data_IF_402009550387
#
_entry.id   IF_402009550387
#
_cell.length_a   1.000
_cell.length_b   1.000
_cell.length_c   1.000
_cell.angle_alpha   90.00
_cell.angle_beta   90.00
_cell.angle_gamma   90.00
#
_symmetry.space_group_name_H-M   'P 1'
#
loop_
_entity.id
_entity.type
_entity.pdbx_description
1 polymer ?
#
# COMPACT_ATOMS: atom_id res chain seq x y z
N UNK A 1 -7.34 -5.74 -6.26
CA UNK A 1 -7.61 -6.37 -7.47
C UNK A 1 -7.72 -5.07 -8.59
N UNK A 2 -6.06 -5.47 -9.30
CA UNK A 2 -5.94 -4.21 -10.31
C UNK A 2 -5.70 -4.43 -11.41
N UNK A 3 -6.57 -5.76 -11.81
CA UNK A 3 -6.63 -5.70 -13.07
C UNK A 3 -7.91 -5.03 -13.87
N UNK A 4 -7.36 -4.37 -15.01
CA UNK A 4 -8.27 -3.49 -15.08
C UNK A 4 -8.11 -1.89 -15.24
N UNK A 5 -7.60 -1.58 -13.89
CA UNK A 5 -7.38 -0.44 -13.60
C UNK A 5 -6.21 0.38 -14.16
N UNK A 6 -6.49 1.76 -14.41
CA UNK A 6 -6.02 3.11 -14.94
C UNK A 6 -4.98 3.90 -14.15
N UNK A 7 -3.59 3.48 -13.99
CA UNK A 7 -3.02 4.15 -13.10
C UNK A 7 -2.16 5.27 -13.86
N UNK A 8 -2.57 6.59 -13.45
CA UNK A 8 -1.48 7.41 -13.80
C UNK A 8 -0.50 7.83 -12.89
N UNK A 9 1.07 7.24 -13.13
CA UNK A 9 2.13 7.39 -12.64
C UNK A 9 2.97 8.33 -12.45
N UNK A 10 2.74 9.66 -12.06
CA UNK A 10 3.87 10.93 -11.68
C UNK A 10 5.32 10.48 -11.17
N UNK A 11 5.79 10.90 -11.88
CA UNK A 11 7.76 10.60 -11.91
C UNK A 11 8.10 12.09 -11.50
N UNK A 12 8.87 12.24 -10.11
CA UNK A 12 9.35 13.08 -9.77
C UNK A 12 10.88 13.38 -9.39
N UNK A 13 11.60 14.77 -9.84
CA UNK A 13 13.44 14.78 -9.32
C UNK A 13 13.63 14.08 -8.04
N UNK A 14 13.82 13.22 -7.51
CA UNK A 14 14.52 12.81 -6.45
C UNK A 14 15.15 11.47 -6.64
N UNK A 15 16.39 11.04 -5.75
CA UNK A 15 16.96 9.79 -5.80
C UNK A 15 16.60 8.55 -6.03
N UNK A 16 15.41 8.37 -5.17
CA UNK A 16 14.02 7.55 -5.00
C UNK A 16 13.49 7.14 -6.13
N UNK A 17 13.56 7.79 -7.98
CA UNK A 17 13.25 7.44 -9.07
C UNK A 17 13.43 6.25 -9.42
N UNK A 18 14.65 5.33 -8.86
CA UNK A 18 14.80 4.36 -8.89
C UNK A 18 14.05 3.23 -9.07
N UNK A 19 13.04 3.51 -8.27
CA UNK A 19 12.18 2.31 -7.84
C UNK A 19 11.12 2.52 -8.63
N UNK A 20 10.91 3.42 -8.91
CA UNK A 20 9.65 3.69 -10.02
C UNK A 20 9.55 2.81 -11.06
N UNK A 21 10.45 2.83 -11.84
CA UNK A 21 10.31 1.30 -12.73
C UNK A 21 9.92 0.23 -12.04
N UNK A 22 10.27 0.00 -11.53
CA UNK A 22 9.88 -1.17 -10.16
C UNK A 22 8.39 -1.32 -9.95
N UNK A 23 7.85 0.07 -9.40
CA UNK A 23 6.29 0.50 -9.73
C UNK A 23 5.87 0.01 -10.83
N UNK A 24 5.75 0.77 -11.63
CA UNK A 24 5.46 0.46 -13.36
C UNK A 24 5.18 -1.28 -13.71
N UNK A 25 6.33 -1.82 -13.85
CA UNK A 25 6.56 -3.22 -13.75
C UNK A 25 5.85 -3.92 -12.95
N UNK A 26 5.13 -3.78 -11.25
CA UNK A 26 4.76 -4.55 -10.84
C UNK A 26 3.14 -4.66 -10.55
N UNK A 27 2.74 -3.27 -11.07
CA UNK A 27 1.21 -2.34 -11.76
C UNK A 27 0.97 -3.47 -13.12
N UNK A 28 1.54 -3.36 -14.02
CA UNK A 28 1.10 -3.82 -15.30
C UNK A 28 1.26 -5.63 -14.34
N UNK A 29 2.40 -6.49 -14.34
CA UNK A 29 2.26 -7.68 -13.92
C UNK A 29 0.88 -8.03 -12.91
N UNK A 30 0.09 -7.01 -12.36
CA UNK A 30 -1.41 -7.04 -11.63
C UNK A 30 -2.30 -7.01 -12.40
N UNK A 31 -2.24 -7.16 -14.10
CA UNK A 31 -2.96 -6.32 -15.43
C UNK A 31 -3.84 -4.96 -14.97
N UNK A 32 -2.82 -4.02 -14.39
CA UNK A 32 -3.57 -3.17 -14.16
C UNK A 32 -3.15 -2.21 -15.93
N UNK A 33 -3.42 -0.47 -16.35
CA UNK A 33 -2.99 -0.18 -17.19
C UNK A 33 -2.49 1.46 -16.74
N UNK A 34 -1.24 1.35 -17.12
CA UNK A 34 -0.04 2.41 -16.54
C UNK A 34 0.08 3.37 -17.94
N UNK A 35 0.04 4.51 -17.28
CA UNK A 35 0.52 5.60 -17.85
C UNK A 35 1.80 6.42 -16.87
N UNK A 36 2.08 6.92 -17.86
CA UNK A 36 3.59 7.48 -16.82
C UNK A 36 3.65 9.33 -17.46
N UNK A 37 3.62 10.19 -16.43
CA UNK A 37 3.95 11.44 -16.31
C UNK A 37 5.43 11.85 -15.47
N UNK A 38 6.42 12.18 -16.22
CA UNK A 38 7.50 12.45 -16.25
C UNK A 38 7.91 14.35 -15.73
N UNK A 39 8.89 14.68 -14.45
CA UNK A 39 9.02 15.83 -14.77
C UNK A 39 10.41 16.17 -15.33
N UNK A 40 10.41 17.12 -15.48
CA UNK A 40 11.79 17.70 -16.22
C UNK A 40 13.23 17.33 -15.41
N UNK A 41 12.82 17.67 -13.99
CA UNK A 41 14.29 17.07 -12.78
C UNK A 41 13.63 15.04 -12.59
N UNK A 42 13.01 14.48 -13.14
CA UNK A 42 13.11 13.21 -13.41
C UNK A 42 13.76 13.08 -14.28
N UNK A 43 13.54 13.16 -15.26
CA UNK A 43 14.56 13.15 -16.23
C UNK A 43 15.88 13.07 -16.39
N UNK A 44 16.54 13.47 -15.15
CA UNK A 44 18.14 13.82 -15.04
C UNK A 44 18.44 12.57 -14.02
N UNK A 45 17.50 11.46 -13.95
CA UNK A 45 17.92 10.33 -13.09
C UNK A 45 17.72 9.05 -14.21
N UNK A 46 15.95 9.00 -14.48
CA UNK A 46 15.85 7.87 -15.14
C UNK A 46 15.50 8.26 -16.35
N UNK A 47 15.91 7.73 -17.31
CA UNK A 47 15.15 8.16 -19.40
C UNK A 47 13.52 8.07 -19.13
N UNK A 48 13.27 8.83 -19.89
CA UNK A 48 11.78 8.74 -20.38
C UNK A 48 11.37 6.99 -20.91
N UNK A 49 12.79 6.43 -21.59
CA UNK A 49 12.36 5.49 -22.15
C UNK A 49 12.48 4.18 -21.88
N UNK A 50 13.06 4.22 -20.36
CA UNK A 50 12.79 2.96 -19.44
C UNK A 50 11.30 3.00 -19.27
N UNK A 51 10.72 3.96 -18.46
CA UNK A 51 9.34 4.01 -18.56
C UNK A 51 8.55 3.66 -19.49
N UNK A 52 8.51 4.37 -20.50
CA UNK A 52 8.08 4.04 -21.93
C UNK A 52 7.99 1.96 -22.44
N UNK A 53 9.18 1.36 -21.87
CA UNK A 53 9.70 -0.07 -22.15
C UNK A 53 8.84 -1.01 -21.21
N UNK A 54 8.51 -0.25 -20.07
CA UNK A 54 7.98 -0.64 -18.70
C UNK A 54 6.35 -0.78 -18.55
N UNK A 55 5.77 0.56 -19.10
CA UNK A 55 4.40 1.07 -19.15
C UNK A 55 3.66 0.53 -20.25
N UNK A 56 4.44 0.18 -21.72
CA UNK A 56 4.28 -0.19 -22.94
C UNK A 56 3.27 1.27 -22.96
N UNK A 57 3.47 2.58 -22.90
CA UNK A 57 2.64 3.46 -23.22
C UNK A 57 3.77 4.19 -23.19
N UNK A 58 3.67 5.91 -23.84
CA UNK A 58 3.78 7.35 -24.60
C UNK A 58 4.14 7.55 -22.96
N UNK A 59 5.40 8.31 -23.00
CA UNK A 59 5.95 9.19 -21.27
C UNK A 59 5.22 10.35 -21.64
N UNK A 60 4.56 10.62 -20.81
CA UNK A 60 4.11 12.29 -21.12
C UNK A 60 5.16 13.52 -20.16
N UNK A 61 5.56 14.28 -20.64
CA UNK A 61 6.41 15.61 -19.53
C UNK A 61 6.20 16.96 -20.35
N UNK A 62 5.83 17.28 -21.57
CA UNK A 62 5.76 18.62 -21.95
C UNK A 62 4.70 18.91 -22.52
N UNK A 63 3.83 20.18 -21.60
CA UNK A 63 2.89 20.33 -22.06
C UNK A 63 2.31 20.89 -23.43
N UNK A 64 3.39 21.16 -24.30
CA UNK A 64 3.55 22.14 -25.62
C UNK A 64 4.00 21.36 -26.90
N UNK A 65 5.00 20.00 -27.21
CA UNK A 65 5.31 19.38 -27.71
C UNK A 65 4.42 18.80 -28.70
N UNK A 66 3.20 18.67 -28.36
CA UNK A 66 2.05 18.19 -29.71
C UNK A 66 1.52 18.84 -30.39
N UNK A 67 1.71 19.09 -31.85
CA UNK A 67 0.99 19.94 -32.68
C UNK A 67 -0.15 19.03 -33.54
N UNK A 68 -0.32 17.72 -32.94
CA UNK A 68 -0.90 16.34 -33.75
C UNK A 68 -2.41 16.10 -32.99
N UNK A 69 -2.19 16.39 -31.34
CA UNK A 69 -3.57 16.04 -30.77
C UNK A 69 -5.14 16.89 -30.65
N UNK A 70 -5.67 16.68 -31.46
CA UNK A 70 -7.23 17.35 -31.04
C UNK A 70 -7.77 17.45 -29.57
N UNK A 71 -7.09 16.39 -28.42
CA UNK A 71 -7.64 16.02 -27.16
C UNK A 71 -6.21 17.69 -26.60
N UNK A 72 -6.88 18.27 -25.59
CA UNK A 72 -5.87 19.05 -24.26
C UNK A 72 -5.61 17.74 -23.55
N UNK A 73 -4.38 16.97 -23.91
CA UNK A 73 -3.55 16.21 -23.37
C UNK A 73 -3.78 15.89 -21.51
N UNK A 74 -3.21 17.06 -21.13
CA UNK A 74 -3.43 16.90 -19.35
C UNK A 74 -5.13 16.69 -19.18
N UNK A 75 -5.86 17.30 -19.58
CA UNK A 75 -7.59 17.00 -19.36
C UNK A 75 -7.85 15.43 -19.77
N UNK A 76 -7.27 15.21 -21.07
CA UNK A 76 -7.76 13.75 -20.97
C UNK A 76 -6.79 12.85 -20.29
N UNK A 77 -5.78 12.92 -19.51
CA UNK A 77 -4.99 12.22 -18.71
C UNK A 77 -5.87 12.05 -17.19
N UNK A 78 -5.87 13.07 -17.24
CA UNK A 78 -6.71 13.74 -15.69
C UNK A 78 -8.06 13.04 -15.60
N UNK A 79 -9.02 12.91 -16.72
CA UNK A 79 -9.64 12.44 -16.84
C UNK A 79 -9.82 10.68 -16.81
N UNK A 80 -8.89 10.10 -17.18
CA UNK A 80 -8.81 8.69 -17.56
C UNK A 80 -8.06 8.24 -16.34
N UNK A 81 -7.24 8.47 -15.65
CA UNK A 81 -7.02 7.36 -14.78
C UNK A 81 -8.09 7.41 -13.11
N UNK A 82 -7.80 5.68 -12.57
CA UNK A 82 -8.57 5.82 -11.47
C UNK A 82 -8.20 6.44 -10.16
N UNK A 83 -6.90 6.39 -10.05
CA UNK A 83 -5.88 6.84 -9.41
C UNK A 83 -4.74 7.04 -9.91
N UNK A 84 -4.25 8.61 -9.49
CA UNK A 84 -2.67 9.21 -9.98
C UNK A 84 -2.12 9.09 -8.58
N UNK A 85 -0.89 8.48 -9.19
CA UNK A 85 0.45 8.04 -7.84
C UNK A 85 1.52 8.66 -7.78
N UNK A 86 1.94 9.55 -7.23
CA UNK A 86 3.17 10.47 -7.57
C UNK A 86 4.02 9.44 -6.63
N UNK A 87 5.37 8.85 -7.04
CA UNK A 87 6.39 8.24 -6.45
C UNK A 87 8.01 8.40 -7.77
N UNK A 88 8.57 9.09 -7.21
CA UNK A 88 8.78 9.70 -5.84
C UNK A 88 7.89 11.11 -5.79
N UNK A 89 7.78 11.47 -4.48
CA UNK A 89 7.00 12.88 -4.30
C UNK A 89 8.10 13.62 -3.55
N UNK A 90 8.33 14.63 -4.24
CA UNK A 90 9.35 15.88 -3.65
C UNK A 90 8.84 16.61 -2.90
N UNK A 91 9.55 17.14 -2.03
CA UNK A 91 8.64 18.55 -1.53
C UNK A 91 8.17 19.56 -2.22
N UNK A 92 8.85 19.93 -3.28
CA UNK A 92 8.65 20.62 -4.66
C UNK A 92 7.11 20.43 -4.98
N UNK A 93 6.76 19.19 -5.29
CA UNK A 93 5.75 18.55 -5.93
C UNK A 93 4.46 18.67 -5.00
N UNK A 94 4.67 18.38 -3.60
CA UNK A 94 3.98 18.91 -2.38
C UNK A 94 3.21 20.20 -2.34
N UNK A 95 4.24 20.82 -2.17
CA UNK A 95 4.12 22.75 -2.25
C UNK A 95 3.16 23.13 -3.18
N UNK A 96 3.83 22.54 -4.36
CA UNK A 96 2.89 23.22 -5.59
C UNK A 96 1.65 22.99 -5.92
N UNK A 97 1.11 20.93 -5.38
CA UNK A 97 -0.18 20.73 -5.86
C UNK A 97 -1.17 21.41 -4.19
N UNK A 98 -0.17 21.62 -2.96
CA UNK A 98 -0.99 22.07 -1.84
C UNK A 98 -1.09 23.45 -1.94
N UNK A 99 -0.80 24.52 -2.53
CA UNK A 99 -0.89 25.78 -3.34
C UNK A 99 -1.54 26.18 -4.49
N UNK A 100 -1.83 24.99 -4.95
CA UNK A 100 -2.71 25.23 -6.60
C UNK A 100 -1.48 25.65 -7.49
N UNK A 101 -0.64 25.68 -7.57
CA UNK A 101 0.38 26.23 -8.89
C UNK A 101 0.80 24.72 -9.95
N UNK A 102 0.15 25.26 -10.93
CA UNK A 102 -0.05 24.43 -12.06
C UNK A 102 1.28 25.00 -13.05
N UNK A 103 2.44 24.84 -12.94
CA UNK A 103 3.50 25.27 -13.95
C UNK A 103 4.21 24.25 -14.91
N UNK A 104 3.47 22.93 -15.10
CA UNK A 104 4.09 21.88 -15.29
C UNK A 104 3.02 20.85 -15.93
N UNK A 105 3.49 19.65 -16.33
CA UNK A 105 2.38 18.42 -17.25
C UNK A 105 1.78 17.92 -16.03
N UNK A 106 2.22 17.46 -14.87
CA UNK A 106 2.29 16.73 -13.44
C UNK A 106 1.31 18.06 -12.88
N UNK A 107 1.75 19.23 -12.46
CA UNK A 107 1.14 20.01 -11.57
C UNK A 107 -0.56 20.16 -11.73
N UNK A 108 -0.50 20.57 -13.30
CA UNK A 108 -1.40 20.86 -14.02
C UNK A 108 -2.60 19.93 -14.21
N UNK A 109 -2.14 18.21 -14.66
CA UNK A 109 -2.93 17.16 -14.52
C UNK A 109 -3.30 16.79 -12.93
N UNK A 110 -2.75 17.34 -11.72
CA UNK A 110 -3.16 17.13 -10.43
C UNK A 110 -4.16 18.22 -10.42
N UNK A 111 -4.26 19.94 -10.53
CA UNK A 111 -5.02 20.68 -10.35
C UNK A 111 -6.60 20.27 -11.37
N UNK A 112 -6.32 19.22 -12.35
CA UNK A 112 -7.60 19.10 -13.57
C UNK A 112 -8.45 18.08 -12.90
N UNK A 113 -7.90 16.86 -12.11
CA UNK A 113 -7.77 15.48 -11.77
C UNK A 113 -9.05 16.18 -11.05
N UNK A 114 -10.20 14.29 -10.86
CA UNK A 114 -11.46 14.79 -9.84
C UNK A 114 -10.94 13.18 -9.09
N UNK A 115 -9.97 12.40 -9.77
CA UNK A 115 -9.41 11.11 -9.63
C UNK A 115 -8.54 11.16 -8.09
N UNK A 116 -9.03 9.50 -7.27
CA UNK A 116 -8.03 9.57 -5.58
C UNK A 116 -6.98 9.96 -6.20
N UNK A 117 -6.01 10.71 -5.68
CA UNK A 117 -4.26 11.34 -5.13
C UNK A 117 -3.85 10.36 -4.62
N UNK A 118 -2.54 9.60 -4.48
CA UNK A 118 -1.78 9.47 -3.72
C UNK A 118 -0.15 9.68 -3.98
N UNK A 119 0.12 10.26 -3.23
CA UNK A 119 2.05 10.85 -2.65
C UNK A 119 2.31 9.38 -2.11
N UNK A 120 3.69 9.04 -2.49
CA UNK A 120 5.02 8.44 -1.68
C UNK A 120 6.25 9.59 -1.71
N UNK A 121 6.01 10.23 -0.29
CA UNK A 121 7.15 10.65 -0.05
C UNK A 121 8.64 10.14 -0.24
N UNK A 122 9.66 11.13 -0.83
CA UNK A 122 11.16 10.94 -0.70
C UNK A 122 11.34 12.01 -1.20
N UNK A 123 12.51 12.31 0.96
CA UNK A 123 13.12 13.44 0.70
C UNK A 123 14.14 12.79 1.55
N UNK A 124 15.04 13.58 2.09
CA UNK A 124 15.88 14.39 2.98
C UNK A 124 14.99 13.95 4.58
N UNK A 125 15.50 13.94 5.62
CA UNK A 125 14.75 13.96 6.65
C UNK A 125 14.37 15.88 7.42
N UNK A 126 14.78 16.04 7.54
CA UNK A 126 14.97 17.86 7.67
C UNK A 126 14.06 18.91 6.69
N UNK A 127 13.97 18.38 5.23
CA UNK A 127 13.05 18.50 4.43
C UNK A 127 11.19 17.71 4.87
N UNK A 128 11.64 16.75 4.66
CA UNK A 128 10.17 16.13 5.36
C UNK A 128 9.65 16.63 6.72
N UNK A 129 10.34 16.98 7.83
CA UNK A 129 9.54 17.76 8.92
C UNK A 129 9.80 19.54 8.69
N UNK A 130 10.39 19.42 7.82
CA UNK A 130 10.02 21.37 8.09
C UNK A 130 8.68 21.50 8.16
N UNK A 131 8.33 23.10 8.74
CA UNK A 131 7.58 23.00 8.73
C UNK A 131 6.27 23.42 8.04
N UNK A 132 6.88 23.78 6.71
CA UNK A 132 6.04 24.28 5.40
C UNK A 132 5.98 23.38 4.92
N UNK A 133 6.84 22.10 4.93
CA UNK A 133 6.24 20.94 4.54
C UNK A 133 5.40 20.03 4.92
N UNK A 134 5.28 19.95 6.16
CA UNK A 134 4.30 19.65 7.15
C UNK A 134 3.00 20.12 7.00
N UNK A 135 2.89 21.41 6.94
CA UNK A 135 1.80 22.35 6.93
C UNK A 135 1.21 21.97 5.25
N UNK A 136 1.94 21.77 4.22
CA UNK A 136 1.33 21.32 2.84
C UNK A 136 0.81 19.87 3.14
N UNK A 137 1.44 19.17 3.38
CA UNK A 137 1.06 17.41 4.06
C UNK A 137 -0.02 17.64 4.67
N UNK A 138 -0.64 18.31 5.36
CA UNK A 138 -1.61 18.51 6.20
C UNK A 138 -2.87 19.30 5.74
N UNK A 139 -2.37 20.15 4.55
CA UNK A 139 -3.25 20.60 3.78
C UNK A 139 -3.88 19.85 2.94
N UNK A 140 -3.19 18.73 2.29
CA UNK A 140 -3.55 18.05 0.91
C UNK A 140 -4.43 17.26 1.37
N UNK A 141 -4.11 16.09 2.74
CA UNK A 141 -4.55 15.50 4.03
C UNK A 141 -5.83 15.80 3.86
N UNK A 142 -6.64 16.56 4.15
CA UNK A 142 -7.59 17.44 4.67
C UNK A 142 -8.05 17.66 3.20
N UNK A 143 -7.93 17.63 2.37
CA UNK A 143 -8.46 17.75 0.61
C UNK A 143 -8.66 16.32 0.42
N UNK A 144 -8.44 14.96 1.13
CA UNK A 144 -8.54 13.71 0.54
C UNK A 144 -7.65 13.16 0.21
N UNK A 145 -6.46 13.77 -0.26
CA UNK A 145 -5.00 13.22 -0.72
C UNK A 145 -4.02 12.07 -0.09
N UNK A 146 -4.30 10.74 -0.65
CA UNK A 146 -3.85 9.65 0.33
C UNK A 146 -2.08 9.95 0.41
N UNK A 147 -1.02 10.19 1.74
CA UNK A 147 0.01 10.28 1.84
C UNK A 147 0.35 9.16 2.23
N UNK A 148 1.41 8.38 2.02
CA UNK A 148 2.23 7.26 2.37
C UNK A 148 3.25 7.85 3.30
N UNK A 149 3.22 6.82 4.31
CA UNK A 149 4.10 6.78 5.23
C UNK A 149 5.78 6.88 4.47
N UNK A 150 6.51 7.60 5.19
CA UNK A 150 8.05 7.32 5.02
C UNK A 150 9.01 6.14 5.60
N UNK A 151 9.73 5.35 4.94
CA UNK A 151 10.51 4.37 5.97
C UNK A 151 11.73 4.83 6.74
N UNK A 152 11.81 4.81 7.82
CA UNK A 152 13.22 5.27 8.91
C UNK A 152 14.51 4.59 8.09
N UNK A 153 15.16 4.45 7.86
CA UNK A 153 16.32 3.66 7.39
C UNK A 153 17.47 4.64 7.08
N UNK A 154 18.73 4.46 6.44
CA UNK A 154 20.07 5.21 5.78
C UNK A 154 19.42 5.73 4.84
N UNK A 155 19.49 7.24 4.88
CA UNK A 155 19.22 7.94 3.36
C UNK A 155 20.19 8.09 2.64
N UNK A 156 20.21 8.68 1.61
CA UNK A 156 21.42 9.03 0.44
C UNK A 156 22.13 9.77 0.49
N UNK A 157 21.88 10.49 2.00
CA UNK A 157 23.07 11.36 2.27
C UNK A 157 23.54 10.99 3.22
N UNK A 158 23.59 10.13 3.68
CA UNK A 158 24.40 9.08 4.80
C UNK A 158 23.87 9.61 6.56
N UNK A 159 22.43 10.10 6.49
CA UNK A 159 22.02 10.36 7.68
C UNK A 159 21.01 8.94 8.02
N UNK A 160 20.71 8.69 9.18
CA UNK A 160 19.72 7.91 9.49
C UNK A 160 18.03 8.53 10.24
N UNK A 161 17.24 8.33 9.21
CA UNK A 161 16.07 8.71 9.51
C UNK A 161 14.78 8.70 8.70
N UNK A 162 14.04 9.35 9.20
CA UNK A 162 12.61 9.34 8.40
C UNK A 162 12.69 10.00 6.59
N UNK A 163 11.83 9.40 6.07
CA UNK A 163 11.96 10.01 4.55
C UNK A 163 12.36 9.31 3.08
N UNK A 164 12.53 8.22 3.65
CA UNK A 164 13.35 7.42 2.48
C UNK A 164 12.04 6.31 2.20
N UNK A 165 11.14 6.79 0.99
CA UNK A 165 10.39 6.15 0.28
C UNK A 165 9.74 4.43 0.41
N UNK A 166 8.91 4.20 0.62
CA UNK A 166 8.35 3.10 0.47
C UNK A 166 8.78 2.01 -0.52
N UNK A 167 9.12 1.02 -0.52
CA UNK A 167 9.51 -0.30 -1.75
C UNK A 167 8.64 -0.04 -2.68
N UNK A 168 8.78 -0.72 -3.63
CA UNK A 168 7.19 -0.29 -5.11
C UNK A 168 6.39 -1.35 -4.76
N UNK A 169 6.47 -2.72 -3.83
CA UNK A 169 5.46 -3.44 -3.32
C UNK A 169 4.11 -2.79 -2.55
N UNK A 170 5.27 -2.54 -1.53
CA UNK A 170 4.48 -1.58 -0.58
C UNK A 170 3.40 -0.61 -1.10
N UNK A 171 3.69 0.09 -2.11
CA UNK A 171 3.21 1.16 -2.77
C UNK A 171 2.07 0.57 -3.56
N UNK A 172 2.34 -0.68 -4.39
CA UNK A 172 1.29 -1.07 -5.10
C UNK A 172 0.04 -1.78 -4.20
N UNK A 173 0.75 -2.04 -3.07
CA UNK A 173 -0.38 -2.80 -2.17
C UNK A 173 -1.49 -1.69 -1.58
N UNK A 174 -0.68 -0.66 -1.64
CA UNK A 174 -1.64 0.71 -0.44
C UNK A 174 -2.56 1.41 -2.16
N UNK A 175 -2.21 1.39 -3.33
CA UNK A 175 -2.58 1.70 -4.61
C UNK A 175 -3.97 0.14 -4.35
N UNK A 176 -3.63 -1.08 -4.59
CA UNK A 176 -4.93 -1.76 -4.27
C UNK A 176 -5.76 -1.79 -3.33
N UNK A 177 -5.42 -1.42 -2.25
CA UNK A 177 -6.12 -0.76 -1.07
C UNK A 177 -7.06 0.46 -1.47
N UNK A 178 -6.36 1.22 -1.98
CA UNK A 178 -7.50 2.65 -2.34
C UNK A 178 -8.38 2.41 -3.22
N UNK A 179 -8.02 1.23 -4.39
CA UNK A 179 -9.61 1.13 -4.91
C UNK A 179 -10.02 -0.20 -5.21
N UNK A 180 -9.67 -0.76 -3.65
CA UNK A 180 -11.05 -1.55 -3.64
C UNK A 180 -12.05 -1.05 -3.00
N UNK A 181 -13.04 -1.56 -3.37
CA UNK A 181 -14.78 -1.52 -2.93
C UNK A 181 -14.46 -1.77 -1.26
N UNK A 182 -14.89 -0.54 -0.25
CA UNK A 182 -15.14 -0.51 1.08
C UNK A 182 -16.70 -1.31 1.43
N UNK A 183 -16.99 -2.09 0.51
CA UNK A 183 -18.33 -3.18 1.22
C UNK A 183 -18.17 -4.07 2.07
N UNK A 184 -17.31 -3.82 2.94
CA UNK A 184 -17.17 -4.78 4.45
C UNK A 184 -17.24 -3.28 5.32
N UNK A 185 -17.06 -2.00 5.28
CA UNK A 185 -16.84 -0.91 6.05
C UNK A 185 -18.32 -1.27 7.04
N UNK A 186 -17.50 -0.69 8.75
CA UNK A 186 -18.64 -1.03 9.02
C UNK A 186 -18.58 -2.51 10.04
N UNK A 187 -18.02 -3.21 9.43
CA UNK A 187 -18.18 -4.76 10.01
C UNK A 187 -16.97 -5.53 10.71
N UNK A 188 -16.95 -5.90 11.46
CA UNK A 188 -16.03 -5.94 12.29
C UNK A 188 -16.22 -7.96 11.78
N UNK A 189 -14.95 -8.23 11.25
CA UNK A 189 -14.75 -9.65 10.54
C UNK A 189 -13.67 -10.33 11.84
N UNK A 190 -14.17 -11.32 12.14
CA UNK A 190 -12.58 -12.61 12.78
C UNK A 190 -12.52 -13.25 12.40
N UNK A 191 -11.54 -13.75 12.58
CA UNK A 191 -10.73 -14.70 11.31
C UNK A 191 -9.65 -15.53 12.22
N UNK A 192 -9.88 -17.17 12.29
CA UNK A 192 -8.88 -17.86 12.66
C UNK A 192 -8.24 -18.13 11.77
N UNK A 193 -6.57 -18.45 12.34
CA UNK A 193 -5.72 -18.60 11.40
C UNK A 193 -4.65 -19.63 11.70
N UNK A 194 -3.47 -20.15 11.03
CA UNK A 194 -2.73 -21.34 11.58
C UNK A 194 -2.94 -23.01 12.41
N UNK A 195 -1.91 -23.23 12.85
CA UNK A 195 -2.18 -24.56 13.01
C UNK A 195 -2.42 -24.25 14.73
N UNK A 196 -2.77 -25.21 15.75
CA UNK A 196 -2.64 -25.37 17.18
C UNK A 196 -1.58 -26.23 17.19
N UNK A 197 -1.21 -26.18 18.65
CA UNK A 197 0.24 -27.20 18.97
C UNK A 197 -0.12 -27.18 20.57
N UNK A 198 -0.33 -28.67 20.69
CA UNK A 198 -1.13 -29.34 22.23
C UNK A 198 0.50 -29.86 22.54
N UNK A 199 0.64 -29.29 23.70
CA UNK A 199 2.07 -29.86 24.23
C UNK A 199 1.89 -31.08 24.65
N UNK A 200 2.90 -32.06 24.92
CA UNK A 200 3.06 -33.28 25.00
C UNK A 200 3.78 -32.94 26.54
N UNK A 201 4.92 -32.65 25.94
CA UNK A 201 6.08 -32.21 27.75
C UNK A 201 6.83 -30.88 26.71
N UNK A 202 7.09 -30.21 28.14
CA UNK A 202 7.72 -29.20 27.60
C UNK A 202 8.61 -29.27 26.24
N UNK A 203 9.07 -30.12 25.57
CA UNK A 203 9.94 -29.81 24.34
C UNK A 203 8.96 -30.63 23.14
N UNK A 204 7.85 -31.37 23.09
CA UNK A 204 7.49 -31.67 22.22
C UNK A 204 5.76 -31.57 22.15
N UNK A 205 5.18 -31.37 20.76
CA UNK A 205 3.94 -30.90 20.41
C UNK A 205 3.30 -31.60 19.55
N UNK A 206 2.04 -31.63 19.60
CA UNK A 206 1.40 -32.29 18.52
C UNK A 206 0.62 -31.27 17.63
N UNK A 207 0.33 -31.24 16.35
CA UNK A 207 0.21 -30.03 15.55
C UNK A 207 0.14 -30.37 14.13
N UNK A 208 -0.92 -29.56 13.24
CA UNK A 208 -0.72 -29.30 11.83
C UNK A 208 -0.07 -28.68 11.03
N UNK A 209 0.13 -29.37 9.85
CA UNK A 209 1.16 -28.62 8.94
C UNK A 209 0.74 -27.30 8.20
N UNK A 210 -0.20 -26.80 8.65
CA UNK A 210 -0.82 -25.85 8.25
C UNK A 210 0.16 -24.30 8.65
N UNK A 211 -0.08 -23.67 7.10
CA UNK A 211 1.02 -22.75 7.49
C UNK A 211 0.82 -21.05 7.43
N UNK A 212 -0.95 -21.24 7.75
CA UNK A 212 -1.97 -20.21 7.89
C UNK A 212 -2.12 -19.21 6.90
N UNK A 213 -1.39 -19.36 5.90
CA UNK A 213 -1.29 -18.28 4.68
C UNK A 213 -2.47 -18.04 4.30
N UNK A 214 -3.56 -18.93 4.40
CA UNK A 214 -5.16 -18.74 4.02
C UNK A 214 -6.30 -17.60 4.69
N UNK A 215 -5.85 -18.47 6.02
CA UNK A 215 -6.30 -17.04 7.00
C UNK A 215 -5.34 -15.43 6.94
N UNK A 216 -4.28 -15.07 6.91
CA UNK A 216 -3.72 -14.10 6.86
C UNK A 216 -3.81 -13.35 5.80
N UNK A 217 -4.40 -14.28 4.37
CA UNK A 217 -4.86 -13.54 3.14
C UNK A 217 -5.94 -12.99 3.12
N UNK A 218 -7.38 -13.88 4.05
CA UNK A 218 -8.70 -13.06 4.17
C UNK A 218 -8.31 -12.28 5.01
N UNK A 219 -7.52 -12.40 6.18
CA UNK A 219 -7.76 -11.09 7.00
C UNK A 219 -6.96 -9.56 6.58
N UNK A 220 -6.09 -10.01 5.55
CA UNK A 220 -5.47 -8.45 4.10
C UNK A 220 -6.63 -8.54 3.61
N UNK A 221 -7.32 -9.51 2.34
CA UNK A 221 -8.13 -9.00 2.12
C UNK A 221 -9.71 -8.24 2.52
N UNK A 222 -9.74 -9.19 4.09
CA UNK A 222 -11.08 -8.03 4.61
C UNK A 222 -10.68 -6.90 4.73
N UNK A 223 -9.61 -6.79 5.04
CA UNK A 223 -8.94 -5.16 6.08
C UNK A 223 -8.90 -4.29 4.52
N UNK A 224 -8.26 -4.81 3.52
CA UNK A 224 -8.63 -4.14 2.51
C UNK A 224 -10.13 -3.06 1.40
N UNK A 225 -11.00 -4.19 2.27
CA UNK A 225 -12.57 -3.74 1.65
C UNK A 225 -12.91 -3.53 2.77
N UNK A 226 -12.21 -2.75 4.23
CA UNK A 226 -12.64 -1.65 5.15
C UNK A 226 -13.52 -2.57 6.35
N UNK A 227 -12.93 -4.12 6.72
CA UNK A 227 -13.63 -4.48 7.66
C UNK A 227 -12.70 -3.56 9.06
N UNK A 228 -13.06 -3.86 10.33
CA UNK A 228 -12.23 -3.82 11.36
C UNK A 228 -11.89 -5.45 11.57
N UNK A 229 -10.76 -5.70 11.46
CA UNK A 229 -10.23 -7.55 11.50
C UNK A 229 -9.43 -7.56 12.69
N UNK A 230 -10.07 -8.70 13.41
CA UNK A 230 -9.57 -9.93 14.75
C UNK A 230 -8.82 -10.80 14.09
N UNK A 231 -7.65 -10.73 14.03
CA UNK A 231 -6.70 -12.06 13.34
C UNK A 231 -6.62 -13.14 14.52
N UNK A 232 -7.03 -13.90 14.91
CA UNK A 232 -6.81 -15.14 16.34
C UNK A 232 -6.31 -16.06 15.42
N UNK A 233 -4.62 -16.51 15.71
CA UNK A 233 -3.80 -17.45 14.89
C UNK A 233 -2.71 -17.70 15.79
N UNK A 234 -2.84 -19.13 15.53
CA UNK A 234 -1.81 -20.11 16.22
C UNK A 234 -0.48 -20.04 15.78
N UNK A 235 0.89 -20.51 16.03
CA UNK A 235 1.70 -19.99 15.87
C UNK A 235 2.17 -20.15 13.75
N UNK A 236 2.85 -19.23 13.67
CA UNK A 236 3.03 -19.08 11.83
C UNK A 236 4.14 -18.56 11.90
N UNK A 237 5.38 -18.69 10.60
CA UNK A 237 6.56 -17.96 10.31
C UNK A 237 6.02 -16.84 9.33
N UNK A 238 4.63 -16.70 8.91
CA UNK A 238 3.93 -15.30 8.27
C UNK A 238 3.98 -13.88 9.03
N UNK A 239 4.78 -13.17 7.94
CA UNK A 239 4.18 -11.85 8.80
C UNK A 239 2.76 -11.19 9.21
N UNK A 240 2.68 -10.31 10.18
CA UNK A 240 1.55 -10.21 10.53
C UNK A 240 0.50 -9.24 9.63
N UNK A 241 -0.17 -8.94 8.82
CA UNK A 241 -0.81 -8.06 8.05
C UNK A 241 -1.12 -6.56 8.83
N UNK A 242 -1.37 -5.78 8.17
CA UNK A 242 -2.11 -4.90 8.71
C UNK A 242 -3.95 -4.90 9.30
N UNK A 243 -4.29 -5.63 10.76
CA UNK A 243 -5.11 -5.84 11.26
C UNK A 243 -5.37 -4.85 12.49
N UNK A 244 -6.81 -4.34 12.44
CA UNK A 244 -6.71 -3.60 14.23
C UNK A 244 -6.35 -4.63 15.34
N UNK A 245 -7.14 -5.90 15.61
CA UNK A 245 -6.43 -6.88 16.37
C UNK A 245 -5.69 -7.69 15.95
N UNK A 246 -4.97 -8.13 16.41
CA UNK A 246 -3.80 -9.33 16.43
C UNK A 246 -3.92 -10.50 17.76
N UNK A 247 -4.46 -11.66 17.83
CA UNK A 247 -4.14 -12.23 19.00
C UNK A 247 -3.84 -13.22 18.77
N UNK A 248 -2.41 -13.61 19.24
CA UNK A 248 -1.14 -14.87 19.48
C UNK A 248 -2.01 -15.64 20.42
N UNK A 249 -2.02 -17.48 20.12
CA UNK A 249 -2.95 -18.26 20.61
C UNK A 249 -1.55 -19.45 20.19
N UNK A 250 -1.38 -20.76 20.91
CA UNK A 250 -0.75 -21.78 21.33
C UNK A 250 -1.37 -22.89 20.78
N UNK A 251 -2.73 -23.10 21.74
CA UNK A 251 -3.34 -24.25 21.99
C UNK A 251 -5.13 -24.03 21.44
N UNK A 252 -5.83 -25.21 20.97
CA UNK A 252 -7.13 -25.26 20.33
C UNK A 252 -7.67 -24.45 21.81
N UNK A 253 -7.38 -25.31 22.79
CA UNK A 253 -8.19 -24.39 23.75
C UNK A 253 -8.19 -22.95 23.70
N UNK A 254 -6.97 -22.20 23.90
CA UNK A 254 -6.97 -20.88 23.95
C UNK A 254 -7.28 -20.20 22.53
N UNK A 255 -7.44 -20.95 21.48
CA UNK A 255 -8.23 -20.34 20.37
C UNK A 255 -9.57 -20.15 20.42
N UNK A 256 -10.06 -21.28 20.82
CA UNK A 256 -11.76 -21.41 21.24
C UNK A 256 -12.16 -20.40 22.27
N UNK A 257 -11.12 -19.97 23.72
CA UNK A 257 -11.39 -18.85 24.12
C UNK A 257 -11.20 -17.68 23.52
N UNK A 258 -10.16 -17.59 22.77
CA UNK A 258 -9.97 -16.38 22.00
C UNK A 258 -10.88 -15.85 21.31
N UNK A 259 -12.20 -16.67 19.97
CA UNK A 259 -12.63 -16.73 19.75
C UNK A 259 -14.22 -15.98 20.65
N UNK A 260 -14.09 -16.91 21.82
CA UNK A 260 -15.22 -16.51 22.36
C UNK A 260 -15.73 -15.17 22.40
N UNK A 261 -14.57 -14.37 23.08
CA UNK A 261 -14.40 -13.20 23.50
C UNK A 261 -15.00 -12.00 22.37
N UNK A 262 -14.92 -12.24 21.02
CA UNK A 262 -15.13 -11.61 19.87
C UNK A 262 -16.59 -12.15 19.44
N UNK A 263 -16.78 -13.25 19.55
CA UNK A 263 -17.93 -13.82 19.18
C UNK A 263 -19.28 -12.92 18.87
N UNK A 264 -19.76 -12.62 19.87
CA UNK A 264 -21.00 -11.54 20.23
C UNK A 264 -20.74 -9.95 19.43
N UNK A 265 -19.59 -9.81 19.56
CA UNK A 265 -19.69 -8.62 18.66
C UNK A 265 -18.74 -8.72 16.86
N UNK A 266 -18.39 -9.58 16.65
CA UNK A 266 -18.55 -10.08 15.41
C UNK A 266 -19.82 -10.44 14.61
N UNK A 267 -19.85 -9.11 13.24
CA UNK A 267 -20.13 -9.62 12.37
C UNK A 267 -19.96 -11.13 11.16
N UNK A 268 -19.05 -11.27 11.18
CA UNK A 268 -18.71 -12.32 10.51
C UNK A 268 -17.13 -13.29 11.27
N UNK A 269 -17.52 -14.32 10.99
CA UNK A 269 -16.50 -15.50 12.01
C UNK A 269 -15.94 -16.41 10.45
N UNK A 270 -14.83 -16.07 10.72
CA UNK A 270 -14.53 -16.94 9.61
C UNK A 270 -12.99 -17.63 10.23
N UNK A 271 -13.66 -19.40 10.08
CA UNK A 271 -12.80 -20.42 10.51
C UNK A 271 -11.55 -20.97 9.71
N UNK A 272 -10.79 -20.41 9.39
CA UNK A 272 -9.50 -20.62 8.51
C UNK A 272 -8.43 -21.44 9.02
N UNK A 273 -8.67 -21.95 10.55
CA UNK A 273 -7.23 -22.48 11.09
C UNK A 273 -7.45 -24.02 10.98
N UNK A 274 -6.06 -24.67 11.27
CA UNK A 274 -6.18 -26.17 11.66
C UNK A 274 -6.02 -26.21 12.88
N UNK A 275 -6.99 -26.66 14.20
CA UNK A 275 -6.80 -27.17 15.66
C UNK A 275 -6.57 -28.32 15.42
N UNK A 276 -5.75 -28.59 16.43
CA UNK A 276 -5.76 -30.09 16.94
C UNK A 276 -6.77 -30.79 16.97
N UNK A 277 -7.35 -32.00 16.75
CA UNK A 277 -8.61 -32.72 17.21
C UNK A 277 -7.62 -33.17 18.45
N UNK A 278 -7.01 -33.87 18.80
CA UNK A 278 -6.36 -34.73 20.01
C UNK A 278 -5.29 -33.69 20.69
N UNK A 279 -5.39 -33.67 21.92
CA UNK A 279 -4.54 -33.34 23.10
C UNK A 279 -4.25 -34.55 24.06
N UNK A 280 -2.64 -34.17 25.22
CA UNK A 280 -2.94 -35.35 25.95
C UNK A 280 -3.99 -34.85 26.75
N UNK A 281 -3.87 -36.30 27.44
CA UNK A 281 -5.01 -36.10 28.99
C UNK A 281 -4.09 -35.32 29.81
N UNK A 282 -2.88 -35.71 30.15
CA UNK A 282 -1.83 -35.24 31.16
C UNK A 282 -0.46 -34.49 30.34
N UNK A 283 -0.18 -33.52 31.30
CA UNK A 283 1.28 -32.78 30.35
C UNK A 283 1.99 -33.56 31.73
N UNK A 284 3.52 -34.05 30.55
CA UNK A 284 4.25 -34.49 31.87
C UNK A 284 5.23 -33.46 31.34
N UNK A 285 5.56 -33.16 32.80
CA UNK A 285 6.72 -32.11 33.11
C UNK A 285 8.43 -33.33 32.74
#
# INVERSE_FOLDING_TARGET
MLKGKKILLGVTGGIAVYKSPGICSLLRKLGAEVKVIMTKNATEFVTPLTFQTMSNNVVHGEMFNQLFNMDVEHISLAKWADIIVIAPTTANIIGKFANGIADDMLSTVLMASRSKVMLAPGMNTVMLNSESNQKNIQTLRDRGVIILDTREDLLACNDYGSGKMLEPSEIVDEIDRALTEKDLEGKHVVITAGPTREALDPVRFISNYSSGKMGYALADNAKKRGAKVTLISGPTKIDVPKVDNFVRVDSTREMYDAVGKYFDECDLLIKAAAPSDYRPKTYSE
#
